data_IF_703114018883
#
_entry.id   IF_703114018883
#
_cell.length_a   1.000
_cell.length_b   1.000
_cell.length_c   1.000
_cell.angle_alpha   90.00
_cell.angle_beta   90.00
_cell.angle_gamma   90.00
#
_symmetry.space_group_name_H-M   'P 1'
#
loop_
_entity.id
_entity.type
_entity.pdbx_description
1 polymer ?
#
# COMPACT_ATOMS: atom_id res chain seq x y z
N UNK A 1 10.65 15.54 -20.27
CA UNK A 1 8.97 15.63 -20.24
C UNK A 1 8.55 16.89 -19.72
N UNK A 2 7.94 17.79 -20.87
CA UNK A 2 7.51 19.17 -20.67
C UNK A 2 5.72 19.60 -20.41
N UNK A 3 5.38 20.26 -19.31
CA UNK A 3 4.52 19.38 -18.72
C UNK A 3 3.46 20.71 -19.77
N UNK A 4 2.77 19.68 -20.72
CA UNK A 4 1.93 20.60 -21.71
C UNK A 4 0.92 21.07 -21.02
N UNK A 5 0.19 20.87 -19.88
CA UNK A 5 -1.25 21.21 -19.19
C UNK A 5 -0.66 21.65 -17.64
N UNK A 6 0.49 22.32 -17.22
CA UNK A 6 0.67 21.97 -16.25
C UNK A 6 -0.30 23.73 -15.39
N UNK A 7 -0.88 24.22 -16.31
CA UNK A 7 -1.76 25.48 -16.01
C UNK A 7 -3.28 25.25 -15.82
N UNK A 8 -3.25 23.38 -15.86
CA UNK A 8 -4.87 23.15 -15.61
C UNK A 8 -5.44 23.48 -13.93
N UNK A 9 -6.32 24.24 -13.65
CA UNK A 9 -6.93 24.57 -12.65
C UNK A 9 -7.09 23.57 -11.18
N UNK A 10 -6.85 22.20 -11.93
CA UNK A 10 -7.05 21.16 -10.90
C UNK A 10 -5.45 20.98 -10.61
N UNK A 11 -4.04 20.80 -10.98
CA UNK A 11 -2.98 21.06 -10.87
C UNK A 11 -2.67 22.38 -9.83
N UNK A 12 -3.09 23.27 -9.87
CA UNK A 12 -3.53 24.55 -9.29
C UNK A 12 -3.77 24.20 -7.80
N UNK A 13 -5.12 24.03 -7.89
CA UNK A 13 -6.06 23.78 -6.66
C UNK A 13 -4.65 22.75 -5.36
N UNK A 14 -4.31 21.96 -6.25
CA UNK A 14 -3.58 20.59 -5.53
C UNK A 14 -2.04 21.52 -4.63
N UNK A 15 -1.38 22.41 -5.55
CA UNK A 15 -0.09 23.07 -5.29
C UNK A 15 -0.58 23.31 -4.16
N UNK A 16 -1.89 24.65 -3.96
CA UNK A 16 -1.98 25.32 -3.22
C UNK A 16 -2.41 24.51 -1.79
N UNK A 17 -3.19 23.14 -1.64
CA UNK A 17 -3.17 22.21 -0.87
C UNK A 17 -1.75 21.86 -0.57
N UNK A 18 -0.74 21.87 -1.26
CA UNK A 18 0.66 21.29 -0.61
C UNK A 18 1.51 22.15 0.34
N UNK A 19 1.99 21.04 1.59
CA UNK A 19 2.21 22.02 2.75
C UNK A 19 4.14 21.30 2.46
N UNK A 20 4.54 22.78 2.49
CA UNK A 20 6.09 21.86 2.38
C UNK A 20 6.78 21.91 3.82
N UNK A 21 7.43 20.81 3.98
CA UNK A 21 7.28 20.25 5.36
C UNK A 21 9.05 20.26 5.18
N UNK A 22 9.69 20.92 6.55
CA UNK A 22 11.02 21.74 6.96
C UNK A 22 11.59 20.89 7.93
N UNK A 23 11.21 19.32 7.68
CA UNK A 23 11.67 18.27 8.43
C UNK A 23 12.95 17.46 7.70
N UNK A 24 14.19 18.30 8.64
CA UNK A 24 15.65 17.12 8.65
C UNK A 24 16.46 17.63 6.73
N UNK A 25 16.64 18.65 7.04
CA UNK A 25 17.74 18.82 6.24
C UNK A 25 19.11 17.86 6.92
N UNK A 26 19.48 16.67 6.51
CA UNK A 26 20.06 15.59 7.26
C UNK A 26 19.86 14.33 6.18
N UNK A 27 21.28 14.33 5.55
CA UNK A 27 21.75 13.09 4.60
C UNK A 27 20.98 11.69 4.81
N UNK A 28 20.89 11.37 4.21
CA UNK A 28 20.07 9.64 4.10
C UNK A 28 20.32 8.62 5.32
N UNK A 29 21.58 9.27 6.11
CA UNK A 29 21.68 7.85 7.30
C UNK A 29 21.27 8.56 8.76
N UNK A 30 20.41 9.47 8.99
CA UNK A 30 19.57 9.65 10.34
C UNK A 30 17.73 9.96 10.29
N UNK A 31 17.74 9.18 9.27
CA UNK A 31 15.72 9.07 9.91
C UNK A 31 15.72 8.73 11.31
N UNK A 32 15.94 9.87 11.76
CA UNK A 32 15.44 9.11 13.61
C UNK A 32 14.24 8.40 13.75
N UNK A 33 14.29 7.03 13.90
CA UNK A 33 13.43 6.45 13.76
C UNK A 33 11.75 6.77 15.12
N UNK A 34 12.08 7.34 15.82
CA UNK A 34 11.53 8.22 16.71
C UNK A 34 11.19 9.15 17.01
N UNK A 35 11.51 9.92 15.72
CA UNK A 35 10.84 11.16 15.46
C UNK A 35 9.54 11.30 15.51
N UNK A 36 8.65 12.35 16.58
CA UNK A 36 7.47 12.95 16.15
C UNK A 36 6.84 13.19 15.31
N UNK A 37 7.82 13.96 13.91
CA UNK A 37 7.53 14.57 12.87
C UNK A 37 6.97 13.52 11.90
N UNK A 38 7.84 12.76 11.77
CA UNK A 38 7.77 11.29 10.34
C UNK A 38 6.05 10.48 10.80
N UNK A 39 6.17 10.23 11.74
CA UNK A 39 4.69 9.69 12.33
C UNK A 39 3.55 10.10 12.50
N UNK A 40 3.45 11.66 12.46
CA UNK A 40 2.54 12.22 12.44
C UNK A 40 2.00 12.12 10.32
N UNK A 41 3.59 12.25 9.45
CA UNK A 41 3.00 12.60 8.38
C UNK A 41 2.71 11.31 7.81
N UNK A 42 3.17 9.85 8.43
CA UNK A 42 2.93 8.87 7.86
C UNK A 42 1.31 8.44 8.24
N UNK A 43 1.12 8.46 9.78
CA UNK A 43 -0.45 9.05 9.53
C UNK A 43 -1.26 9.46 9.15
N UNK A 44 -0.75 10.50 8.01
CA UNK A 44 -1.80 11.81 7.22
C UNK A 44 -1.81 10.96 5.93
N UNK A 45 -0.92 9.88 6.08
CA UNK A 45 -0.65 9.31 5.00
C UNK A 45 -2.05 7.94 4.72
N UNK A 46 -1.90 7.46 6.23
CA UNK A 46 -2.70 6.15 6.32
C UNK A 46 -4.22 6.40 6.67
N UNK A 47 -4.21 7.97 7.29
CA UNK A 47 -5.56 7.76 7.63
C UNK A 47 -6.55 9.14 6.95
N UNK A 48 -5.85 9.42 5.87
CA UNK A 48 -6.36 10.65 5.32
C UNK A 48 -5.47 10.48 3.68
N UNK A 49 -6.40 11.27 3.08
CA UNK A 49 -6.16 11.19 1.38
C UNK A 49 -4.69 12.25 0.84
N UNK A 50 -3.78 11.91 1.83
CA UNK A 50 -2.49 12.42 1.45
C UNK A 50 -1.34 11.82 0.66
N UNK A 51 -0.63 12.33 -0.08
CA UNK A 51 0.82 11.48 -0.45
C UNK A 51 1.78 12.35 -0.10
N UNK A 52 2.72 11.52 0.06
CA UNK A 52 4.30 12.48 -0.06
C UNK A 52 4.90 12.12 -1.01
N UNK A 53 5.54 13.23 -1.39
CA UNK A 53 6.64 13.78 -2.24
C UNK A 53 8.29 13.67 -1.23
N UNK A 54 9.36 12.72 -1.63
CA UNK A 54 10.47 12.86 -1.55
C UNK A 54 11.23 12.18 -1.99
N UNK A 55 12.63 12.41 -1.78
CA UNK A 55 14.03 11.61 -1.98
C UNK A 55 13.31 10.24 -2.05
N UNK A 56 13.52 8.48 -3.78
CA UNK A 56 13.10 7.30 -3.34
C UNK A 56 14.07 6.73 -2.24
N UNK A 57 15.13 7.13 -1.78
CA UNK A 57 16.21 6.83 -0.79
C UNK A 57 15.46 6.21 0.54
N UNK A 58 15.11 8.19 0.62
CA UNK A 58 14.77 8.42 1.81
C UNK A 58 13.12 7.95 2.33
N UNK A 59 12.15 7.82 1.03
CA UNK A 59 10.81 7.33 1.31
C UNK A 59 11.16 5.56 1.41
N UNK A 60 11.90 5.02 0.74
CA UNK A 60 12.39 3.36 0.74
C UNK A 60 12.87 3.34 2.50
N UNK A 61 13.64 4.06 3.17
CA UNK A 61 14.59 3.84 4.49
C UNK A 61 13.10 3.86 5.51
N UNK A 62 12.20 5.11 5.27
CA UNK A 62 11.41 5.26 5.95
C UNK A 62 10.08 4.22 5.99
N UNK A 63 10.13 3.34 4.77
CA UNK A 63 8.78 2.16 4.65
C UNK A 63 9.63 0.95 5.76
N UNK A 64 10.96 0.80 5.62
CA UNK A 64 11.63 -0.22 6.41
C UNK A 64 11.17 0.40 7.31
N UNK A 65 11.51 1.28 7.82
CA UNK A 65 11.93 1.91 9.38
C UNK A 65 9.98 1.45 10.36
N UNK A 66 8.54 1.72 9.01
CA UNK A 66 7.91 1.58 9.87
C UNK A 66 7.68 -0.04 9.60
N UNK A 67 7.84 -0.86 9.06
CA UNK A 67 7.30 -2.15 8.65
C UNK A 67 8.59 -2.84 9.67
N UNK A 68 9.42 -2.63 10.23
CA UNK A 68 9.74 -3.13 11.33
C UNK A 68 9.31 -3.07 12.62
N UNK A 69 8.44 -1.71 12.65
CA UNK A 69 7.77 -1.75 13.77
C UNK A 69 6.45 -2.02 13.84
N UNK A 70 5.40 -2.15 13.02
CA UNK A 70 4.22 -2.73 12.39
C UNK A 70 4.36 -4.22 12.03
N UNK A 71 5.07 -4.81 11.35
CA UNK A 71 5.72 -6.02 10.74
C UNK A 71 4.39 -6.02 9.21
N UNK A 72 3.51 -5.16 9.20
CA UNK A 72 2.66 -4.65 8.31
C UNK A 72 3.31 -3.83 7.09
N UNK A 73 2.79 -4.45 6.00
CA UNK A 73 2.82 -3.17 4.23
C UNK A 73 2.00 -2.27 3.61
N UNK A 74 1.98 -1.36 4.70
CA UNK A 74 0.53 -0.61 4.68
C UNK A 74 0.69 0.53 3.23
N UNK A 75 2.41 0.52 2.88
CA UNK A 75 2.67 2.06 2.18
C UNK A 75 3.51 1.68 1.15
N UNK A 76 3.40 1.63 -0.18
CA UNK A 76 3.88 1.67 -1.52
C UNK A 76 4.08 3.11 -2.28
N UNK A 77 5.71 3.19 -2.80
CA UNK A 77 5.88 3.43 -3.61
C UNK A 77 5.88 3.32 -5.19
N UNK A 78 5.91 4.77 -5.77
CA UNK A 78 5.24 5.18 -7.73
C UNK A 78 6.13 4.18 -8.09
N UNK A 79 5.99 3.47 -9.44
CA UNK A 79 6.90 2.66 -10.24
C UNK A 79 8.18 4.29 -10.51
N UNK A 80 6.84 5.33 -11.35
CA UNK A 80 7.46 6.16 -12.25
C UNK A 80 8.16 7.27 -10.86
N UNK A 81 9.75 7.80 -11.53
CA UNK A 81 9.99 8.84 -10.97
C UNK A 81 9.88 9.64 -11.51
N UNK A 82 9.53 11.09 -10.77
CA UNK A 82 9.39 12.29 -11.93
C UNK A 82 10.52 13.20 -11.86
N UNK A 83 11.62 12.64 -11.20
CA UNK A 83 12.87 13.87 -11.51
C UNK A 83 13.94 13.13 -10.94
N UNK A 84 14.79 13.41 -12.14
CA UNK A 84 16.45 12.06 -12.24
C UNK A 84 17.14 13.19 -11.18
N UNK A 85 17.14 12.78 -9.94
CA UNK A 85 18.28 13.48 -9.46
C UNK A 85 19.91 13.10 -9.15
N UNK A 86 20.87 14.05 -9.03
CA UNK A 86 21.97 13.92 -9.25
C UNK A 86 22.68 14.04 -8.36
N UNK A 87 23.08 13.52 -7.43
CA UNK A 87 23.94 13.55 -6.39
C UNK A 87 25.86 14.43 -6.60
N UNK A 88 26.05 15.71 -6.21
CA UNK A 88 27.52 15.98 -6.34
C UNK A 88 28.21 16.31 -4.94
N UNK A 89 29.32 16.04 -4.80
CA UNK A 89 30.08 17.30 -4.15
C UNK A 89 30.18 18.04 -4.43
N UNK A 90 30.08 19.32 -3.48
CA UNK A 90 30.16 20.74 -3.50
C UNK A 90 31.83 21.18 -3.10
N UNK A 91 32.23 21.73 -3.55
CA UNK A 91 33.70 22.62 -3.23
C UNK A 91 33.94 23.63 -3.35
N UNK A 92 34.82 24.56 -2.42
CA UNK A 92 35.24 25.78 -2.92
C UNK A 92 35.36 26.29 -4.20
N UNK A 93 35.21 27.12 -4.90
CA UNK A 93 35.45 27.78 -6.04
C UNK A 93 36.48 28.07 -6.50
N UNK A 94 37.34 27.47 -7.27
CA UNK A 94 38.79 27.56 -7.44
C UNK A 94 39.40 26.48 -6.72
N UNK A 95 39.05 25.86 -6.10
CA UNK A 95 40.00 24.42 -5.75
C UNK A 95 40.85 23.90 -6.10
N UNK A 96 42.13 23.66 -6.04
CA UNK A 96 42.78 22.43 -7.05
C UNK A 96 42.36 21.16 -7.00
N UNK A 97 41.98 20.59 -6.16
CA UNK A 97 41.61 19.39 -5.66
C UNK A 97 40.44 19.42 -6.73
N UNK A 98 39.21 19.49 -6.90
CA UNK A 98 38.48 19.73 -8.14
C UNK A 98 38.72 18.48 -9.35
N UNK A 99 39.63 18.61 -10.19
CA UNK A 99 39.83 17.90 -11.00
C UNK A 99 40.55 16.24 -10.73
N UNK A 100 41.63 16.34 -8.98
CA UNK A 100 41.70 15.12 -8.44
C UNK A 100 40.48 14.24 -8.18
N UNK A 101 39.21 15.01 -7.34
CA UNK A 101 38.45 14.45 -6.77
C UNK A 101 37.36 13.94 -7.87
N UNK A 102 37.31 14.84 -9.26
CA UNK A 102 36.61 14.32 -10.08
C UNK A 102 36.87 13.19 -10.73
N UNK A 103 38.29 13.19 -11.04
CA UNK A 103 39.09 11.92 -11.98
C UNK A 103 39.22 10.67 -10.55
N UNK A 104 38.91 10.35 -9.77
CA UNK A 104 38.66 9.24 -8.63
C UNK A 104 37.46 8.77 -8.49
N UNK A 105 36.67 9.72 -8.08
CA UNK A 105 35.07 9.52 -8.31
C UNK A 105 35.07 8.61 -9.72
N UNK A 106 35.14 9.07 -10.72
CA UNK A 106 34.73 8.53 -12.37
C UNK A 106 35.73 7.36 -12.04
N UNK A 107 37.04 6.82 -11.79
CA UNK A 107 37.60 5.59 -11.38
C UNK A 107 37.04 4.34 -10.65
N UNK A 108 36.45 5.49 -9.08
CA UNK A 108 35.58 4.42 -8.29
C UNK A 108 34.13 4.04 -8.90
N UNK A 109 33.56 4.65 -9.62
CA UNK A 109 32.09 4.41 -10.43
C UNK A 109 32.65 3.57 -11.67
N UNK A 110 33.12 3.80 -12.76
CA UNK A 110 33.79 2.56 -14.02
C UNK A 110 34.17 1.09 -12.78
N UNK A 111 35.03 1.38 -11.81
CA UNK A 111 35.22 0.11 -11.03
C UNK A 111 34.38 -0.60 -10.04
N UNK A 112 32.81 -0.02 -10.16
CA UNK A 112 32.04 -0.49 -9.55
C UNK A 112 31.84 -0.29 -8.29
N UNK A 113 32.52 0.41 -7.61
CA UNK A 113 32.82 0.41 -6.23
C UNK A 113 31.77 1.36 -5.40
N UNK A 114 31.11 2.14 -6.33
CA UNK A 114 30.05 3.02 -5.62
C UNK A 114 28.93 2.06 -5.88
N UNK A 115 28.88 1.49 -7.13
CA UNK A 115 27.40 0.16 -7.05
C UNK A 115 27.17 -0.61 -5.65
N UNK A 116 28.59 -1.05 -5.79
CA UNK A 116 29.06 -2.10 -4.58
C UNK A 116 28.45 -1.63 -3.00
N UNK A 117 29.01 -0.38 -2.61
CA UNK A 117 28.65 0.15 -1.62
C UNK A 117 27.01 0.43 -1.64
N UNK A 118 26.56 1.44 -2.71
CA UNK A 118 25.01 1.28 -2.80
C UNK A 118 24.71 -0.24 -2.90
N UNK A 119 24.39 -1.35 -2.93
CA UNK A 119 23.96 -2.43 -2.93
C UNK A 119 23.97 -2.71 -1.12
N UNK A 120 25.10 -2.53 -0.79
CA UNK A 120 26.03 -2.72 0.84
C UNK A 120 24.97 -2.20 1.93
N UNK A 121 24.33 -0.56 1.53
CA UNK A 121 24.53 0.29 2.96
C UNK A 121 22.69 0.45 2.70
N UNK A 122 22.13 0.21 1.32
CA UNK A 122 20.36 0.10 1.10
C UNK A 122 20.05 -1.04 1.84
N UNK A 123 18.86 -0.64 2.26
CA UNK A 123 17.78 -1.62 2.98
C UNK A 123 17.63 -2.37 1.68
N UNK A 124 18.14 -4.20 2.48
CA UNK A 124 17.91 -5.35 1.51
C UNK A 124 16.51 -5.17 0.89
N UNK A 125 15.80 -5.87 -0.24
CA UNK A 125 14.64 -5.80 -0.66
C UNK A 125 13.97 -6.86 0.02
N UNK A 126 13.53 -6.13 1.23
CA UNK A 126 12.27 -6.97 1.70
C UNK A 126 11.00 -7.82 1.12
N UNK A 127 9.81 -8.11 1.81
CA UNK A 127 9.11 -8.87 1.13
C UNK A 127 7.95 -7.56 0.72
N UNK A 128 8.00 -6.46 1.59
CA UNK A 128 6.98 -5.15 0.94
C UNK A 128 7.43 -4.47 0.07
N UNK A 129 9.19 -4.95 -0.49
CA UNK A 129 9.40 -4.03 -1.90
C UNK A 129 8.78 -5.30 -2.94
N UNK A 130 8.61 -6.35 -2.89
CA UNK A 130 7.88 -7.39 -3.66
C UNK A 130 6.39 -6.76 -4.23
N UNK A 131 5.83 -6.15 -2.68
CA UNK A 131 4.35 -6.24 -3.04
C UNK A 131 4.23 -4.68 -3.48
N UNK A 132 4.97 -3.85 -3.71
CA UNK A 132 4.88 -2.18 -4.10
C UNK A 132 4.70 -2.72 -5.62
N UNK A 133 5.36 -3.44 -6.24
CA UNK A 133 5.27 -3.66 -7.58
C UNK A 133 4.69 -4.77 -8.06
N UNK A 134 3.56 -5.33 -6.97
CA UNK A 134 2.49 -6.50 -7.22
C UNK A 134 1.20 -5.67 -6.89
N UNK A 135 1.12 -4.48 -6.29
CA UNK A 135 0.41 -3.56 -5.46
C UNK A 135 -0.52 -2.55 -6.48
N UNK A 136 0.13 -2.45 -7.77
CA UNK A 136 -0.33 -1.98 -9.02
C UNK A 136 -1.14 -3.16 -10.07
N UNK A 137 -0.93 -4.27 -9.74
CA UNK A 137 -1.30 -5.95 -9.77
C UNK A 137 -2.88 -6.09 -9.01
N UNK A 138 -3.02 -5.04 -8.17
CA UNK A 138 -5.07 -5.35 -7.19
C UNK A 138 -5.45 -4.85 -8.48
N UNK A 139 -5.52 -5.42 -9.72
CA UNK A 139 -6.44 -5.46 -10.57
C UNK A 139 -6.79 -6.88 -11.40
N UNK A 140 -6.04 -7.87 -10.50
CA UNK A 140 -6.47 -9.16 -10.61
C UNK A 140 -7.39 -9.19 -9.52
N UNK A 141 -8.46 -8.89 -9.76
CA UNK A 141 -9.75 -9.71 -8.78
C UNK A 141 -9.83 -10.84 -9.17
N UNK A 142 -8.99 -12.03 -8.80
CA UNK A 142 -9.27 -13.04 -8.65
C UNK A 142 -10.38 -13.30 -7.50
N UNK A 143 -11.77 -13.76 -8.35
CA UNK A 143 -12.55 -13.90 -7.56
C UNK A 143 -13.15 -14.81 -6.24
N UNK A 144 -12.18 -13.84 -4.92
CA UNK A 144 -12.60 -14.27 -3.87
C UNK A 144 -13.43 -14.96 -3.32
N UNK A 145 -13.27 -15.96 -2.24
CA UNK A 145 -14.59 -16.63 -1.79
C UNK A 145 -15.34 -15.11 -0.92
N UNK A 146 -14.57 -14.54 -0.30
CA UNK A 146 -15.78 -13.47 0.02
C UNK A 146 -16.63 -12.50 -0.80
N UNK A 147 -16.36 -12.20 -2.10
CA UNK A 147 -16.93 -11.75 -3.29
C UNK A 147 -18.13 -12.88 -3.68
N UNK A 148 -18.15 -14.26 -3.33
CA UNK A 148 -19.30 -15.07 -4.00
C UNK A 148 -20.16 -15.60 -2.52
N UNK A 149 -20.14 -14.77 -1.43
CA UNK A 149 -20.64 -15.27 -0.11
C UNK A 149 -21.86 -14.93 -0.11
N UNK A 150 -22.34 -13.73 -0.57
CA UNK A 150 -24.16 -13.42 -1.09
C UNK A 150 -24.80 -14.58 -1.82
N UNK A 151 -24.12 -15.34 -2.77
CA UNK A 151 -24.81 -16.43 -3.75
C UNK A 151 -25.17 -17.61 -2.48
N UNK A 152 -23.90 -17.63 -1.08
CA UNK A 152 -24.10 -18.94 -0.22
C UNK A 152 -24.99 -18.31 0.62
N UNK A 153 -25.09 -17.25 0.90
CA UNK A 153 -26.55 -16.81 2.27
C UNK A 153 -27.82 -17.10 1.33
N UNK A 154 -27.97 -16.83 -0.01
CA UNK A 154 -29.18 -17.11 -0.35
C UNK A 154 -29.63 -18.14 -0.76
N UNK A 155 -28.27 -19.13 -1.07
CA UNK A 155 -28.49 -20.91 -1.00
C UNK A 155 -29.01 -21.04 0.31
N UNK A 156 -28.59 -21.34 1.19
CA UNK A 156 -28.93 -21.40 2.87
C UNK A 156 -29.87 -21.31 2.96
N UNK A 157 -30.51 -19.87 2.93
CA UNK A 157 -31.89 -19.14 3.38
C UNK A 157 -32.76 -20.03 2.86
N UNK A 158 -32.92 -19.86 1.46
CA UNK A 158 -33.85 -20.99 0.40
C UNK A 158 -33.75 -22.23 0.81
N UNK A 159 -32.81 -23.21 0.99
CA UNK A 159 -32.59 -24.27 1.50
C UNK A 159 -33.89 -24.42 3.45
N UNK A 160 -32.93 -23.41 4.22
CA UNK A 160 -33.97 -23.66 5.63
C UNK A 160 -35.30 -23.49 5.01
N UNK A 161 -36.03 -22.45 4.20
CA UNK A 161 -37.39 -22.10 4.14
C UNK A 161 -37.89 -23.13 3.14
N UNK A 162 -37.49 -23.65 2.21
CA UNK A 162 -37.71 -24.97 1.63
C UNK A 162 -37.76 -26.32 3.05
N UNK A 163 -37.04 -26.65 3.94
CA UNK A 163 -37.14 -27.20 4.98
C UNK A 163 -38.05 -27.27 5.76
N UNK A 164 -38.11 -25.84 6.37
CA UNK A 164 -39.37 -25.15 7.03
C UNK A 164 -40.77 -25.96 6.69
N UNK A 165 -40.85 -25.58 5.40
CA UNK A 165 -42.19 -25.65 4.75
C UNK A 165 -42.60 -27.24 4.66
N UNK A 166 -41.52 -27.98 4.66
CA UNK A 166 -41.80 -29.40 4.32
C UNK A 166 -42.07 -30.06 6.07
N UNK A 167 -41.53 -29.42 6.77
CA UNK A 167 -41.63 -29.68 8.18
C UNK A 167 -42.97 -29.78 8.70
N UNK A 168 -43.22 -28.37 8.72
CA UNK A 168 -44.86 -27.85 8.92
C UNK A 168 -45.93 -28.51 7.51
N UNK A 169 -45.68 -28.98 7.14
CA UNK A 169 -46.69 -29.75 6.24
C UNK A 169 -46.55 -31.04 6.62
N UNK A 170 -45.64 -31.46 6.57
CA UNK A 170 -45.50 -32.99 7.34
C UNK A 170 -46.24 -33.38 8.79
N UNK A 171 -46.14 -32.05 9.78
CA UNK A 171 -46.73 -32.33 11.29
C UNK A 171 -48.25 -31.84 10.97
N UNK A 172 -48.33 -30.72 10.08
CA UNK A 172 -50.16 -30.45 9.48
C UNK A 172 -50.68 -31.93 8.88
N UNK A 173 -50.40 -32.63 8.76
CA UNK A 173 -50.31 -33.82 7.70
C UNK A 173 -51.10 -34.94 8.50
N UNK A 174 -49.70 -34.92 9.29
CA UNK A 174 -49.60 -35.79 10.86
C UNK A 174 -50.80 -35.38 11.67
N UNK A 175 -51.28 -34.09 12.19
CA UNK A 175 -52.16 -33.75 12.93
C UNK A 175 -53.48 -34.07 12.33
N UNK A 176 -53.74 -34.20 11.50
CA UNK A 176 -54.83 -34.11 10.56
C UNK A 176 -54.97 -35.75 10.43
N UNK A 177 -54.45 -36.61 10.15
CA UNK A 177 -54.76 -37.96 9.99
C UNK A 177 -54.77 -38.53 11.58
N UNK A 178 -54.33 -37.84 12.52
CA UNK A 178 -54.19 -38.28 14.13
C UNK A 178 -55.69 -37.48 14.43
N UNK A 179 -56.41 -36.79 13.94
CA UNK A 179 -57.62 -36.29 14.38
C UNK A 179 -58.66 -36.97 13.24
N UNK A 180 -58.54 -37.93 12.44
CA UNK A 180 -59.68 -38.15 11.42
C UNK A 180 -59.90 -40.12 12.56
N UNK A 181 -58.42 -40.45 13.07
CA UNK A 181 -58.48 -41.95 13.65
C UNK A 181 -59.32 -41.49 14.90
N UNK A 182 -59.01 -40.08 15.27
CA UNK A 182 -60.09 -40.47 16.79
C UNK A 182 -61.75 -39.86 16.98
N UNK A 183 -62.09 -39.78 15.47
CA UNK A 183 -63.05 -39.41 14.88
C UNK A 183 -63.84 -40.41 14.76
N UNK A 184 -64.21 -41.36 15.09
CA UNK A 184 -65.63 -42.58 15.36
C UNK A 184 -66.61 -41.99 14.34
N UNK A 185 -66.82 -41.85 13.17
CA UNK A 185 -68.03 -42.16 12.11
C UNK A 185 -69.29 -42.82 12.64
N UNK A 186 -70.29 -42.06 13.27
CA UNK A 186 -71.18 -43.10 13.42
C UNK A 186 -72.35 -43.45 12.30
N UNK A 187 -72.28 -44.15 11.58
CA UNK A 187 -73.28 -44.92 10.39
C UNK A 187 -74.50 -44.27 10.10
#
# INVERSE_FOLDING_TARGET
MELRNSEEPKYAALLNGAELTDGAVGGAGTADRNSPFWKRQLLRVREQRHAIFDWKLRLSYLMRAEHMITDTCDFSLSVDEFMEEHLAMVVPAGSPYLPVINKEISRMQKAGLITKWLYQYLPKRDRCWKTSTISQEVNNHTVNLSDMQGSFFVLFLGFFTASFVLIVEWLCNRRKLRSEDIIIKPY
#
